data_IF_681655221908
#
_entry.id   IF_681655221908
#
_cell.length_a   1.000
_cell.length_b   1.000
_cell.length_c   1.000
_cell.angle_alpha   90.00
_cell.angle_beta   90.00
_cell.angle_gamma   90.00
#
_symmetry.space_group_name_H-M   'P 1'
#
loop_
_entity.id
_entity.type
_entity.pdbx_description
1 polymer ?
#
# COMPACT_ATOMS: atom_id res chain seq x y z
N UNK A 1 -39.25 15.24 -70.68
CA UNK A 1 -37.18 15.68 -69.99
C UNK A 1 -37.42 15.18 -68.73
N UNK A 2 -37.09 13.85 -68.96
CA UNK A 2 -36.04 13.65 -68.15
C UNK A 2 -35.16 13.97 -67.20
N UNK A 3 -35.70 13.11 -65.91
CA UNK A 3 -35.27 13.38 -64.78
C UNK A 3 -35.44 12.69 -63.79
N UNK A 4 -34.14 11.46 -63.54
CA UNK A 4 -34.14 10.89 -62.18
C UNK A 4 -33.94 10.89 -61.06
N UNK A 5 -34.80 10.05 -59.34
CA UNK A 5 -34.26 9.35 -58.57
C UNK A 5 -32.66 9.66 -58.12
N UNK A 6 -32.56 10.13 -56.67
CA UNK A 6 -32.84 9.14 -55.72
C UNK A 6 -32.74 9.89 -53.97
N UNK A 7 -33.53 8.62 -53.42
CA UNK A 7 -34.08 8.60 -51.86
C UNK A 7 -32.75 8.34 -50.81
N UNK A 8 -32.77 8.19 -49.58
CA UNK A 8 -31.95 7.65 -49.08
C UNK A 8 -30.69 8.33 -48.29
N UNK A 9 -31.13 9.03 -47.22
CA UNK A 9 -30.18 9.31 -45.91
C UNK A 9 -30.40 8.44 -45.06
N UNK A 10 -29.60 6.83 -44.78
CA UNK A 10 -29.91 6.01 -43.79
C UNK A 10 -29.22 6.91 -42.21
N UNK A 11 -29.60 6.28 -41.48
CA UNK A 11 -29.23 6.83 -39.71
C UNK A 11 -28.18 5.44 -39.68
N UNK A 12 -27.20 5.94 -39.56
CA UNK A 12 -25.81 4.98 -39.42
C UNK A 12 -26.24 4.30 -37.91
N UNK A 13 -26.36 3.28 -38.15
CA UNK A 13 -26.07 2.38 -36.97
C UNK A 13 -24.73 1.78 -36.30
N UNK A 14 -24.47 2.39 -35.43
CA UNK A 14 -23.63 1.98 -34.35
C UNK A 14 -23.12 0.65 -34.23
N UNK A 15 -22.31 -0.09 -34.77
CA UNK A 15 -21.89 -1.31 -34.67
C UNK A 15 -21.20 -1.64 -33.61
N UNK A 16 -21.25 -2.95 -32.72
CA UNK A 16 -20.62 -3.23 -32.05
C UNK A 16 -19.12 -3.28 -31.54
N UNK A 17 -18.36 -2.83 -32.40
CA UNK A 17 -17.05 -2.57 -33.12
C UNK A 17 -16.68 -1.15 -32.85
N UNK A 18 -17.46 -0.08 -33.18
CA UNK A 18 -17.42 0.83 -32.89
C UNK A 18 -17.63 1.46 -31.15
N UNK A 19 -18.70 0.91 -30.61
CA UNK A 19 -18.80 1.12 -29.22
C UNK A 19 -17.21 0.27 -28.38
N UNK A 20 -16.91 -1.08 -28.97
CA UNK A 20 -15.34 -1.77 -28.61
C UNK A 20 -14.49 -0.80 -28.90
N UNK A 21 -14.09 0.21 -29.88
CA UNK A 21 -13.59 0.85 -30.35
C UNK A 21 -13.20 2.30 -29.21
N UNK A 22 -15.11 2.50 -28.90
CA UNK A 22 -15.07 4.05 -27.93
C UNK A 22 -14.43 3.63 -26.41
N UNK A 23 -14.51 2.31 -25.98
CA UNK A 23 -13.78 1.72 -24.37
C UNK A 23 -12.70 1.32 -25.03
N UNK A 24 -11.99 0.90 -25.89
CA UNK A 24 -10.69 1.22 -25.75
C UNK A 24 -9.65 2.22 -25.80
N UNK A 25 -10.43 3.05 -26.16
CA UNK A 25 -9.45 4.49 -26.31
C UNK A 25 -10.14 5.21 -24.70
N UNK A 26 -11.16 5.03 -23.98
CA UNK A 26 -11.84 5.72 -22.55
C UNK A 26 -10.51 4.76 -21.49
N UNK A 27 -10.09 3.34 -21.50
CA UNK A 27 -9.69 2.36 -20.67
C UNK A 27 -8.09 3.45 -21.08
N UNK A 28 -7.53 3.65 -22.03
CA UNK A 28 -6.33 4.29 -22.23
C UNK A 28 -6.20 5.45 -21.53
N UNK A 29 -7.05 6.56 -21.23
CA UNK A 29 -6.93 7.90 -20.69
C UNK A 29 -6.85 7.94 -19.05
N UNK A 30 -7.21 6.43 -18.85
CA UNK A 30 -6.94 6.53 -16.97
C UNK A 30 -5.54 6.88 -16.75
N UNK A 31 -4.17 6.49 -17.14
CA UNK A 31 -3.37 6.14 -16.81
C UNK A 31 -2.39 7.69 -17.22
N UNK A 32 -2.67 9.19 -16.88
CA UNK A 32 -1.93 10.39 -17.03
C UNK A 32 -0.88 9.75 -15.61
N UNK A 33 0.68 9.76 -16.21
CA UNK A 33 1.53 9.79 -14.72
C UNK A 33 1.65 10.80 -13.86
N UNK A 34 0.97 10.68 -12.69
CA UNK A 34 0.93 11.61 -11.54
C UNK A 34 2.61 12.39 -11.87
N UNK A 35 2.40 13.81 -12.47
CA UNK A 35 3.33 15.01 -12.75
C UNK A 35 3.84 15.05 -11.36
N UNK A 36 5.69 14.92 -11.77
CA UNK A 36 6.38 15.32 -10.31
C UNK A 36 6.47 16.80 -11.27
N UNK A 37 6.10 18.00 -10.11
CA UNK A 37 6.19 19.28 -10.46
C UNK A 37 7.48 19.53 -9.84
N UNK A 38 8.56 20.66 -9.99
CA UNK A 38 9.34 20.98 -9.22
C UNK A 38 9.34 22.51 -9.23
N UNK A 39 8.84 22.87 -8.45
CA UNK A 39 8.87 24.08 -7.46
C UNK A 39 10.18 24.03 -6.16
N UNK A 40 10.64 25.54 -6.33
CA UNK A 40 11.31 25.82 -5.21
C UNK A 40 10.88 25.36 -4.04
N UNK A 41 12.19 24.43 -3.26
CA UNK A 41 11.84 23.67 -1.88
C UNK A 41 10.77 24.99 -0.81
N UNK A 42 10.44 24.28 -0.01
CA UNK A 42 9.35 24.55 1.18
C UNK A 42 11.00 25.42 1.76
N UNK A 43 10.54 26.77 2.49
CA UNK A 43 11.55 27.39 3.09
C UNK A 43 12.38 27.41 3.97
N UNK A 44 13.87 26.39 4.35
CA UNK A 44 14.92 25.83 4.86
C UNK A 44 14.88 24.59 4.97
N UNK A 45 14.26 24.35 4.18
CA UNK A 45 13.81 23.01 3.66
C UNK A 45 15.43 22.37 3.52
N UNK A 46 15.79 21.30 3.81
CA UNK A 46 17.43 20.83 3.78
C UNK A 46 18.15 20.56 2.49
N UNK A 47 19.41 20.84 2.42
CA UNK A 47 20.11 21.34 1.34
C UNK A 47 20.50 19.76 0.99
N UNK A 48 20.42 19.34 -0.35
CA UNK A 48 20.79 17.64 -0.88
C UNK A 48 19.81 16.71 -0.62
N UNK A 49 18.93 16.91 -0.45
CA UNK A 49 17.83 16.20 -0.19
C UNK A 49 16.88 16.46 -1.43
N UNK A 50 16.68 15.36 -1.86
CA UNK A 50 15.58 15.77 -3.23
C UNK A 50 14.45 16.02 -2.72
N UNK A 51 13.71 16.70 -3.25
CA UNK A 51 12.49 16.99 -3.08
C UNK A 51 11.42 17.79 -3.65
N UNK A 52 10.26 17.47 -4.35
CA UNK A 52 9.27 17.47 -5.51
C UNK A 52 8.05 18.04 -4.63
N UNK A 53 7.09 18.21 -5.74
CA UNK A 53 5.62 17.70 -5.88
C UNK A 53 5.30 16.99 -6.67
N UNK A 54 3.73 15.88 -6.04
CA UNK A 54 3.83 15.39 -7.03
C UNK A 54 2.03 14.26 -6.74
N UNK A 55 1.48 14.10 -7.06
CA UNK A 55 0.13 13.91 -7.22
C UNK A 55 -0.05 12.41 -5.95
N UNK A 56 -0.91 12.75 -4.32
CA UNK A 56 -0.65 11.50 -3.73
C UNK A 56 -2.13 10.92 -4.55
N UNK A 57 -1.92 9.58 -5.27
CA UNK A 57 -3.38 8.44 -4.99
C UNK A 57 -2.66 7.02 -4.21
N UNK A 58 -4.15 7.14 -3.40
CA UNK A 58 -3.84 5.58 -3.18
C UNK A 58 -4.58 4.72 -4.06
N UNK A 59 -3.97 3.14 -3.88
CA UNK A 59 -4.37 2.33 -5.23
C UNK A 59 -6.00 2.21 -5.73
N UNK A 60 -6.85 2.31 -4.81
CA UNK A 60 -8.45 2.47 -5.08
C UNK A 60 -8.68 3.62 -5.63
N UNK A 61 -7.56 4.95 -5.70
CA UNK A 61 -8.60 5.82 -6.44
C UNK A 61 -9.18 7.05 -5.60
N UNK A 62 -9.77 6.10 -4.67
CA UNK A 62 -10.51 7.03 -3.38
C UNK A 62 -10.32 8.59 -3.00
N UNK A 63 -8.72 7.93 -2.61
CA UNK A 63 -7.88 9.20 -2.32
C UNK A 63 -7.41 9.51 -2.99
N UNK A 64 -7.19 10.68 -3.06
CA UNK A 64 -6.38 12.01 -4.48
C UNK A 64 -5.78 13.03 -4.17
N UNK A 65 -4.70 13.68 -3.84
CA UNK A 65 -4.48 14.81 -3.80
C UNK A 65 -3.09 15.00 -4.88
N UNK A 66 -3.49 16.34 -5.77
CA UNK A 66 -3.03 16.85 -6.48
C UNK A 66 -1.08 17.22 -6.50
N UNK A 67 -1.18 17.55 -4.91
CA UNK A 67 0.57 18.35 -5.51
C UNK A 67 0.95 17.98 -4.00
N UNK A 68 1.05 17.11 -3.58
CA UNK A 68 1.59 17.21 -1.82
C UNK A 68 3.64 17.02 -2.27
N UNK A 69 4.18 17.99 -1.25
CA UNK A 69 5.55 17.39 -1.22
C UNK A 69 5.70 16.85 -0.50
N UNK A 70 7.27 15.95 -1.38
CA UNK A 70 7.40 14.51 -1.61
C UNK A 70 8.76 14.68 -1.34
N UNK A 71 9.65 13.95 -0.27
CA UNK A 71 11.06 14.25 -0.32
C UNK A 71 11.12 12.97 -0.31
N UNK A 72 12.73 12.12 -1.08
CA UNK A 72 13.40 11.18 -1.32
C UNK A 72 14.44 11.04 -0.37
N UNK A 73 14.75 10.81 0.71
CA UNK A 73 15.94 10.67 1.72
C UNK A 73 16.47 8.86 1.56
N UNK A 74 17.66 8.98 1.12
CA UNK A 74 18.90 8.61 0.78
C UNK A 74 19.16 7.32 2.15
N UNK A 75 19.04 8.12 3.03
CA UNK A 75 19.52 7.28 4.65
C UNK A 75 18.63 7.83 5.70
N UNK A 76 18.68 6.90 6.68
CA UNK A 76 17.63 7.02 7.89
C UNK A 76 18.39 8.62 8.95
N UNK A 77 19.73 8.81 8.57
CA UNK A 77 20.35 9.93 9.06
C UNK A 77 19.28 11.39 8.35
N UNK A 78 19.00 10.93 6.80
CA UNK A 78 18.51 12.34 6.08
C UNK A 78 16.92 12.30 6.70
N UNK A 79 16.42 11.27 6.91
CA UNK A 79 15.16 10.95 7.81
C UNK A 79 15.23 11.89 9.04
N UNK A 80 16.06 11.45 9.73
CA UNK A 80 16.17 12.73 11.23
C UNK A 80 15.74 14.02 10.64
N UNK A 81 17.10 14.40 9.83
CA UNK A 81 16.91 16.11 9.66
C UNK A 81 15.77 16.51 8.89
N UNK A 82 15.22 15.47 7.77
CA UNK A 82 13.20 16.28 7.76
C UNK A 82 12.74 16.19 8.73
N UNK A 83 12.79 15.54 9.10
CA UNK A 83 11.72 15.57 10.32
C UNK A 83 12.00 16.26 11.68
N UNK A 84 13.34 16.80 11.45
CA UNK A 84 13.66 18.07 12.48
C UNK A 84 13.45 19.34 12.33
N UNK A 85 13.70 19.21 10.82
CA UNK A 85 13.45 20.92 9.88
C UNK A 85 11.27 20.91 9.90
N UNK A 86 11.10 19.74 9.83
CA UNK A 86 9.52 19.54 9.74
C UNK A 86 8.60 20.18 10.91
N UNK A 87 9.36 19.48 12.18
CA UNK A 87 9.05 20.02 13.27
C UNK A 87 9.53 21.07 14.00
N UNK A 88 10.39 21.74 13.16
CA UNK A 88 10.59 23.48 13.60
C UNK A 88 10.06 24.31 12.43
N UNK A 89 9.67 23.73 11.34
CA UNK A 89 8.87 24.78 9.80
C UNK A 89 7.02 24.72 10.55
N UNK A 90 6.76 23.47 11.50
CA UNK A 90 5.41 23.14 11.70
C UNK A 90 5.00 22.40 10.40
N UNK A 91 5.54 21.35 10.16
CA UNK A 91 4.85 20.60 9.14
C UNK A 91 4.56 18.75 10.05
N UNK A 92 3.78 18.49 9.53
CA UNK A 92 3.57 17.24 9.90
C UNK A 92 4.32 16.44 8.59
N UNK A 93 4.96 14.64 8.87
CA UNK A 93 5.81 14.36 7.90
C UNK A 93 4.92 12.84 7.82
N UNK A 94 4.74 12.40 7.01
CA UNK A 94 3.54 10.81 6.83
C UNK A 94 5.15 9.92 5.38
N UNK A 95 5.46 8.50 6.00
CA UNK A 95 6.24 7.60 5.61
C UNK A 95 4.80 7.70 4.28
N UNK A 96 5.85 7.49 2.83
CA UNK A 96 4.76 6.82 2.02
C UNK A 96 5.76 5.73 1.17
N UNK A 97 4.63 5.02 1.14
CA UNK A 97 5.12 3.68 0.73
C UNK A 97 4.47 3.28 -0.50
N UNK A 98 4.04 2.08 -1.05
CA UNK A 98 2.98 2.18 -2.02
C UNK A 98 2.01 2.43 -2.31
N UNK A 99 1.27 3.21 -1.51
CA UNK A 99 0.11 3.70 -1.28
C UNK A 99 -1.19 3.10 -1.43
N UNK A 100 -0.87 1.98 -1.33
CA UNK A 100 -1.95 0.77 -1.46
C UNK A 100 -3.02 0.58 0.18
N UNK A 101 -2.79 1.49 0.99
CA UNK A 101 -4.00 1.89 1.89
C UNK A 101 -5.18 2.48 1.49
N UNK A 102 -6.52 1.85 1.93
CA UNK A 102 -7.76 2.61 1.70
C UNK A 102 -7.90 3.46 3.02
N UNK A 103 -7.82 2.76 4.26
CA UNK A 103 -7.33 3.77 5.71
C UNK A 103 -6.70 5.18 5.39
N UNK A 104 -7.10 6.04 5.53
CA UNK A 104 -6.53 8.20 5.32
C UNK A 104 -5.87 7.80 6.53
N UNK A 105 -4.89 6.89 6.36
CA UNK A 105 -3.92 6.82 7.72
C UNK A 105 -2.42 8.06 6.98
N UNK A 106 -2.15 7.80 5.37
CA UNK A 106 -1.17 9.21 4.94
C UNK A 106 -2.00 10.74 4.96
N UNK A 107 -2.93 10.30 4.38
CA UNK A 107 -3.54 12.08 4.58
C UNK A 107 -5.19 11.72 3.82
N UNK A 108 -6.23 12.68 4.32
CA UNK A 108 -7.42 12.51 3.85
C UNK A 108 -7.95 13.07 2.73
N UNK A 109 -8.88 12.83 2.10
CA UNK A 109 -9.57 13.06 1.03
C UNK A 109 -9.45 14.62 0.97
N UNK A 110 -9.39 15.35 2.48
CA UNK A 110 -9.96 16.66 2.80
C UNK A 110 -8.35 17.40 2.52
N UNK A 111 -7.86 16.73 2.75
CA UNK A 111 -5.97 17.25 2.80
C UNK A 111 -5.79 18.14 1.00
N UNK A 112 -5.60 19.27 1.51
CA UNK A 112 -5.18 20.23 0.53
C UNK A 112 -3.51 20.30 0.10
N UNK A 113 -3.37 20.80 -0.83
CA UNK A 113 -2.08 20.98 -1.54
C UNK A 113 -1.10 21.98 -0.38
N UNK A 114 -2.29 22.85 -0.11
CA UNK A 114 -1.72 24.07 1.04
C UNK A 114 -1.28 23.33 2.41
N UNK A 115 -1.82 22.47 2.64
CA UNK A 115 -1.46 22.18 3.92
C UNK A 115 -0.09 21.31 4.09
N UNK A 116 0.68 22.03 5.40
CA UNK A 116 1.74 21.59 5.61
C UNK A 116 1.75 20.38 5.75
N UNK A 117 1.90 19.44 4.78
CA UNK A 117 2.74 17.92 5.25
C UNK A 117 3.13 17.68 3.88
N UNK A 118 4.66 17.16 4.67
CA UNK A 118 5.62 16.67 3.91
C UNK A 118 5.51 14.94 3.90
N UNK A 119 5.43 13.94 2.40
CA UNK A 119 5.43 12.95 2.25
C UNK A 119 6.78 12.81 2.20
N UNK A 120 7.32 11.45 2.56
CA UNK A 120 8.50 10.64 2.99
C UNK A 120 8.84 9.52 1.66
N UNK A 121 8.97 9.61 0.86
CA UNK A 121 9.32 8.43 0.08
C UNK A 121 10.52 7.21 0.71
N UNK A 122 9.94 6.25 1.22
CA UNK A 122 10.98 5.11 1.54
C UNK A 122 11.23 4.15 0.78
N UNK A 123 10.76 4.25 -0.57
CA UNK A 123 10.56 2.88 -1.16
C UNK A 123 11.85 3.13 -2.49
N UNK A 124 12.56 4.17 -2.64
CA UNK A 124 13.79 4.55 -3.48
C UNK A 124 15.09 4.10 -3.26
N UNK A 125 15.41 4.36 -1.56
CA UNK A 125 16.55 4.48 -1.54
C UNK A 125 16.57 3.24 0.04
N UNK A 126 15.77 3.31 0.74
CA UNK A 126 15.59 2.71 1.80
C UNK A 126 15.22 1.19 1.69
N UNK A 127 15.43 0.47 1.32
CA UNK A 127 15.30 -0.31 0.55
C UNK A 127 16.13 -2.09 1.03
N UNK A 128 17.50 -1.64 1.76
CA UNK A 128 18.69 -2.47 1.86
C UNK A 128 18.28 -3.53 2.51
N UNK A 129 18.39 -4.97 2.71
CA UNK A 129 18.20 -5.86 3.08
C UNK A 129 19.95 -6.79 3.80
N UNK A 130 19.89 -7.65 4.75
CA UNK A 130 20.86 -8.70 5.19
C UNK A 130 20.30 -9.39 6.05
N UNK A 131 21.09 -11.17 5.86
CA UNK A 131 20.67 -11.89 6.85
C UNK A 131 21.66 -11.56 7.94
N UNK A 132 20.91 -11.88 9.69
CA UNK A 132 21.43 -11.43 10.90
C UNK A 132 22.23 -12.76 11.41
N UNK A 133 22.36 -13.11 12.34
CA UNK A 133 22.39 -13.83 13.02
C UNK A 133 21.26 -15.01 13.78
N UNK A 134 21.25 -16.35 12.80
CA UNK A 134 19.23 -17.14 13.39
C UNK A 134 18.99 -16.79 12.18
N UNK A 135 17.59 -17.50 12.53
CA UNK A 135 16.64 -17.39 11.14
C UNK A 135 15.94 -16.09 11.19
N UNK A 136 16.86 -14.76 11.29
CA UNK A 136 16.57 -13.93 10.81
C UNK A 136 16.95 -12.18 10.09
N UNK A 137 16.34 -11.29 9.22
CA UNK A 137 16.52 -10.46 8.04
C UNK A 137 16.22 -9.17 9.08
N UNK A 138 17.17 -8.37 8.41
CA UNK A 138 17.22 -7.00 8.85
C UNK A 138 16.75 -6.31 7.78
N UNK A 139 15.63 -5.79 7.05
CA UNK A 139 15.20 -4.99 5.94
C UNK A 139 14.57 -3.59 6.87
N UNK A 140 15.09 -2.19 5.85
CA UNK A 140 14.99 -1.19 5.49
C UNK A 140 13.47 -1.40 4.76
N UNK A 141 12.57 0.01 6.21
CA UNK A 141 11.26 0.04 5.65
C UNK A 141 10.07 -0.22 4.59
N UNK A 142 11.24 0.91 3.40
CA UNK A 142 10.69 0.93 1.91
C UNK A 142 11.09 0.01 0.76
N UNK A 143 11.14 -1.24 1.16
CA UNK A 143 11.67 -2.84 0.89
C UNK A 143 10.23 -3.26 0.26
N UNK A 144 9.98 -4.04 -1.08
CA UNK A 144 8.82 -4.67 -1.47
C UNK A 144 8.56 -5.77 -0.38
N UNK A 145 7.05 -5.77 -0.18
CA UNK A 145 7.53 -7.66 0.04
C UNK A 145 7.82 -8.98 -1.09
N UNK A 146 7.64 -8.25 -2.11
CA UNK A 146 8.06 -9.20 -3.04
C UNK A 146 9.64 -9.35 -3.06
N UNK A 147 10.26 -8.48 -2.87
CA UNK A 147 11.74 -7.75 -2.66
C UNK A 147 12.55 -9.13 -1.42
N UNK A 148 11.55 -8.83 -0.47
CA UNK A 148 12.00 -9.23 1.11
C UNK A 148 11.84 -11.07 0.58
N UNK A 149 10.67 -11.61 0.14
CA UNK A 149 10.10 -12.62 -0.22
C UNK A 149 11.40 -13.77 -1.01
N UNK A 150 11.83 -13.05 -2.55
CA UNK A 150 12.61 -13.82 -2.76
C UNK A 150 14.29 -13.00 -2.07
N UNK A 151 14.33 -12.28 -1.55
CA UNK A 151 15.72 -12.15 -0.31
C UNK A 151 15.58 -13.36 0.47
N UNK A 152 14.53 -13.60 1.08
CA UNK A 152 14.12 -15.02 2.00
C UNK A 152 14.96 -15.91 1.33
N UNK A 153 14.25 -16.50 0.07
CA UNK A 153 14.07 -17.77 -0.61
C UNK A 153 15.54 -17.76 -1.29
N UNK A 154 16.42 -16.86 -1.71
CA UNK A 154 17.90 -16.75 -2.15
C UNK A 154 18.44 -16.89 -0.95
N UNK A 155 18.32 -17.28 0.49
CA UNK A 155 19.12 -17.02 1.70
C UNK A 155 18.34 -18.51 2.77
N UNK A 156 17.16 -19.38 1.80
CA UNK A 156 17.00 -20.95 2.41
C UNK A 156 16.17 -20.21 3.50
N UNK A 157 15.45 -19.05 3.55
CA UNK A 157 14.25 -18.70 4.47
C UNK A 157 12.82 -18.45 3.87
N UNK A 158 11.93 -18.35 4.83
CA UNK A 158 10.58 -17.47 4.21
C UNK A 158 9.93 -17.48 5.40
N UNK A 159 8.56 -16.88 4.98
CA UNK A 159 7.62 -16.58 6.25
C UNK A 159 6.12 -17.97 6.04
N UNK A 160 5.55 -17.82 6.74
CA UNK A 160 4.64 -19.30 6.45
C UNK A 160 2.94 -18.03 6.46
N UNK A 161 2.83 -16.72 7.00
CA UNK A 161 2.06 -16.08 6.60
C UNK A 161 2.51 -14.39 5.84
N UNK A 162 2.16 -13.94 4.90
CA UNK A 162 2.75 -12.72 4.45
C UNK A 162 1.26 -11.96 3.11
N UNK A 163 0.98 -10.98 3.08
CA UNK A 163 -0.55 -10.38 2.65
C UNK A 163 0.19 -11.17 0.92
N UNK A 164 -1.14 -11.37 0.71
CA UNK A 164 -1.15 -11.13 -1.17
C UNK A 164 0.09 -10.75 -2.43
N UNK A 165 -0.29 -9.18 -1.89
CA UNK A 165 0.22 -8.29 -2.92
C UNK A 165 1.84 -7.64 -2.11
N UNK A 166 2.89 -8.41 -3.34
CA UNK A 166 4.42 -8.14 -3.07
C UNK A 166 4.20 -6.35 -3.57
N UNK A 167 3.52 -5.91 -3.80
CA UNK A 167 3.77 -4.28 -4.27
C UNK A 167 3.34 -3.62 -3.12
N UNK A 168 3.36 -3.66 -1.55
CA UNK A 168 3.86 -3.69 -0.56
C UNK A 168 4.92 -3.13 0.31
N UNK A 169 5.20 -2.15 0.68
CA UNK A 169 6.46 -2.11 2.06
C UNK A 169 6.68 -2.44 2.66
N UNK A 170 7.35 -2.75 3.49
CA UNK A 170 7.85 -3.82 4.54
C UNK A 170 7.33 -2.71 5.79
N UNK A 171 6.95 -1.29 5.42
CA UNK A 171 6.77 -0.64 6.63
C UNK A 171 5.40 -0.67 6.65
N UNK A 172 5.22 -0.55 5.79
CA UNK A 172 3.69 -0.12 5.41
C UNK A 172 2.72 -1.51 5.88
N UNK A 173 3.41 -2.72 5.92
CA UNK A 173 2.48 -3.97 6.14
C UNK A 173 2.47 -4.03 7.54
N UNK A 174 4.01 -3.52 8.16
CA UNK A 174 4.15 -3.47 9.59
C UNK A 174 3.60 -2.71 10.68
N UNK A 175 2.75 -1.33 9.93
CA UNK A 175 1.86 -0.74 10.19
C UNK A 175 0.59 -0.94 10.67
N UNK A 176 -0.25 -1.94 9.97
CA UNK A 176 -1.20 -3.00 10.22
C UNK A 176 -1.51 -3.75 9.88
N UNK A 177 -0.59 -4.64 10.75
CA UNK A 177 -0.79 -5.65 11.16
C UNK A 177 -1.09 -7.01 9.78
N UNK A 178 -0.52 -6.78 8.66
CA UNK A 178 -0.75 -6.88 7.13
C UNK A 178 -0.50 -8.61 7.20
N UNK A 179 -1.31 -9.50 6.92
CA UNK A 179 -0.97 -10.42 7.27
C UNK A 179 -1.81 -11.60 5.42
N UNK A 180 -1.71 -12.85 5.53
CA UNK A 180 -2.44 -13.40 4.52
C UNK A 180 -3.27 -14.16 5.53
N UNK A 181 -3.38 -15.71 5.12
CA UNK A 181 -3.90 -16.41 5.54
C UNK A 181 -3.22 -18.25 6.14
N UNK A 182 -3.00 -18.32 7.06
CA UNK A 182 -2.16 -19.53 7.37
C UNK A 182 -2.76 -19.98 8.72
N UNK A 183 -3.09 -21.27 8.86
CA UNK A 183 -3.37 -22.03 9.96
C UNK A 183 -1.96 -23.50 10.12
N UNK A 184 -1.73 -23.86 11.15
CA UNK A 184 -0.90 -25.45 11.22
C UNK A 184 -2.26 -26.47 11.14
N UNK A 185 -1.79 -27.49 10.41
CA UNK A 185 -2.58 -28.76 9.93
C UNK A 185 -2.88 -29.31 11.04
N UNK A 186 -3.47 -30.57 11.58
CA UNK A 186 -3.81 -31.33 12.47
C UNK A 186 -2.46 -32.19 12.56
N UNK A 187 -1.73 -31.72 13.75
CA UNK A 187 -0.15 -32.86 13.82
C UNK A 187 0.25 -32.02 13.14
N UNK A 188 0.63 -31.26 12.51
CA UNK A 188 1.45 -30.11 11.98
C UNK A 188 2.81 -29.60 13.11
N UNK A 189 3.93 -29.91 12.55
CA UNK A 189 5.12 -29.16 13.83
C UNK A 189 5.13 -27.83 13.38
N UNK A 190 5.34 -26.89 13.78
CA UNK A 190 6.04 -25.55 12.99
C UNK A 190 7.13 -25.34 13.26
N UNK A 191 8.14 -25.55 12.24
CA UNK A 191 9.63 -24.21 11.73
C UNK A 191 9.73 -23.59 13.00
N UNK A 192 10.41 -24.14 14.27
CA UNK A 192 11.36 -22.64 14.85
C UNK A 192 11.49 -21.43 14.07
N UNK A 193 11.10 -20.23 14.42
CA UNK A 193 10.96 -19.01 14.10
C UNK A 193 9.08 -18.62 13.64
N UNK A 194 8.70 -19.36 13.17
CA UNK A 194 7.02 -19.34 13.25
C UNK A 194 6.53 -19.05 14.72
N UNK A 195 5.28 -17.40 13.87
CA UNK A 195 4.27 -17.07 15.00
C UNK A 195 3.86 -18.45 15.44
N UNK A 196 3.37 -18.83 17.11
CA UNK A 196 2.31 -19.59 16.63
C UNK A 196 0.87 -18.54 17.15
N UNK A 197 0.09 -19.54 16.64
CA UNK A 197 -1.43 -18.54 16.69
C UNK A 197 -1.73 -19.19 18.42
N UNK A 198 -1.71 -18.24 19.10
CA UNK A 198 -1.54 -18.63 20.52
C UNK A 198 -2.89 -19.53 20.43
N UNK A 199 -3.36 -20.77 20.85
CA UNK A 199 -4.62 -21.03 20.71
C UNK A 199 -5.79 -20.78 21.45
N UNK A 200 -6.36 -19.41 20.82
CA UNK A 200 -7.60 -19.25 21.64
C UNK A 200 -8.57 -20.35 21.73
N UNK A 201 -8.53 -21.77 21.63
CA UNK A 201 -9.58 -22.70 21.92
C UNK A 201 -9.30 -22.97 23.29
N UNK A 202 -8.51 -22.98 24.35
CA UNK A 202 -8.21 -23.00 25.70
C UNK A 202 -9.62 -22.80 26.34
N UNK A 203 -10.54 -21.73 25.61
CA UNK A 203 -11.90 -21.36 26.64
C UNK A 203 -12.94 -21.82 26.23
N UNK A 204 -13.09 -22.59 25.11
CA UNK A 204 -14.18 -23.22 24.21
C UNK A 204 -14.43 -24.83 24.35
N UNK A 205 -13.34 -25.46 25.53
CA UNK A 205 -14.01 -26.90 25.72
C UNK A 205 -15.45 -26.91 26.14
N UNK A 206 -16.62 -27.42 25.58
CA UNK A 206 -17.61 -27.75 26.41
C UNK A 206 -16.88 -28.72 27.05
N UNK A 207 -18.16 -28.51 28.42
CA UNK A 207 -17.76 -29.80 29.64
C UNK A 207 -18.56 -30.87 28.69
N UNK A 208 -17.69 -32.36 29.00
CA UNK A 208 -18.88 -33.76 29.10
C UNK A 208 -20.46 -33.36 29.90
N UNK A 209 -21.31 -33.42 28.85
CA UNK A 209 -22.41 -34.14 29.21
C UNK A 209 -22.58 -34.77 30.48
N UNK A 210 -21.99 -34.73 31.82
CA UNK A 210 -22.89 -35.47 32.60
C UNK A 210 -24.23 -34.98 32.53
N UNK A 211 -24.88 -36.20 32.26
CA UNK A 211 -26.26 -35.86 32.75
C UNK A 211 -27.10 -35.88 33.82
N UNK A 212 -27.39 -34.87 34.71
CA UNK A 212 -28.02 -34.49 35.77
C UNK A 212 -28.97 -33.36 35.26
N UNK A 213 -30.18 -33.33 35.52
CA UNK A 213 -30.96 -32.15 35.09
C UNK A 213 -31.07 -31.47 36.76
N UNK A 214 -30.49 -30.21 37.15
CA UNK A 214 -30.90 -29.06 37.89
C UNK A 214 -31.42 -27.45 37.26
N UNK A 215 -31.94 -26.52 37.23
CA UNK A 215 -32.52 -25.71 36.66
C UNK A 215 -31.60 -24.32 37.24
N UNK A 216 -31.32 -23.41 36.05
CA UNK A 216 -30.97 -22.55 36.05
C UNK A 216 -31.10 -21.14 37.10
N UNK A 217 -30.07 -20.76 37.58
CA UNK A 217 -30.27 -19.51 38.75
C UNK A 217 -29.69 -18.76 37.85
N UNK A 218 -30.48 -17.45 37.08
CA UNK A 218 -29.96 -15.87 36.38
C UNK A 218 -29.05 -14.89 37.33
N UNK A 219 -28.08 -14.93 36.02
CA UNK A 219 -27.34 -13.37 36.33
C UNK A 219 -27.39 -12.73 34.58
#
# INVERSE_FOLDING_TARGET
MHGRVPTLSIMAELTRRDLLRASAAAAGAAWLPAGVLRDDPPPGFPSGIDVHREVYENWAGEIRVASLWTCVPRTAAEIVTVVNWAHGAGWKVRPRGYRHGWAPLTVTAATAPADRVLLVDTTHHLTAMRVEPGPSVRVEAGASMDDLLAFLEANGLGVTNTPAPGDLSVGGVLAINGHGTSVAAAGETLAPGTPTARSATSSCRSPPSSGTHQPAAMC
#
